data_IF_968461319561
#
_entry.id   IF_968461319561
#
_cell.length_a   1.000
_cell.length_b   1.000
_cell.length_c   1.000
_cell.angle_alpha   90.00
_cell.angle_beta   90.00
_cell.angle_gamma   90.00
#
_symmetry.space_group_name_H-M   'P 1'
#
loop_
_entity.id
_entity.type
_entity.pdbx_description
1 polymer ?
#
# COMPACT_ATOMS: atom_id res chain seq x y z
N UNK A 1 14.73 -26.88 17.24
CA UNK A 1 13.42 -26.62 16.53
C UNK A 1 13.42 -28.78 16.49
N UNK A 2 12.01 -28.59 16.66
CA UNK A 2 11.85 -30.15 16.14
C UNK A 2 10.97 -30.08 15.24
N UNK A 3 10.64 -29.25 14.71
CA UNK A 3 9.76 -28.63 12.82
C UNK A 3 10.19 -27.44 12.69
N UNK A 4 10.00 -27.38 11.28
CA UNK A 4 10.25 -26.09 10.43
C UNK A 4 9.05 -25.59 9.51
N UNK A 5 8.35 -24.81 8.94
CA UNK A 5 7.48 -24.60 7.90
C UNK A 5 8.19 -23.78 7.54
N UNK A 6 8.00 -23.61 6.15
CA UNK A 6 8.68 -22.62 4.94
C UNK A 6 7.77 -22.11 3.95
N UNK A 7 7.05 -20.81 4.22
CA UNK A 7 6.10 -20.03 4.04
C UNK A 7 6.03 -18.73 2.81
N UNK A 8 6.51 -18.72 1.78
CA UNK A 8 7.34 -17.89 0.87
C UNK A 8 8.53 -17.49 1.54
N UNK A 9 9.02 -15.89 1.58
CA UNK A 9 10.85 -15.45 2.33
C UNK A 9 10.52 -15.64 3.57
N UNK A 10 9.42 -16.50 4.68
CA UNK A 10 9.69 -16.98 5.88
C UNK A 10 9.70 -17.93 6.17
N UNK A 11 10.39 -18.68 7.38
CA UNK A 11 10.59 -19.89 7.93
C UNK A 11 10.11 -19.27 9.33
N UNK A 12 8.90 -20.44 9.52
CA UNK A 12 8.33 -20.73 10.86
C UNK A 12 9.04 -21.43 12.02
N UNK A 13 9.66 -21.44 13.04
CA UNK A 13 10.63 -22.23 13.57
C UNK A 13 9.66 -22.88 14.90
N UNK A 14 9.30 -23.95 15.22
CA UNK A 14 8.52 -24.33 16.62
C UNK A 14 9.65 -25.10 17.30
N UNK A 15 9.57 -24.96 18.38
CA UNK A 15 10.94 -25.24 19.52
C UNK A 15 10.20 -25.32 20.73
N UNK A 16 10.86 -25.59 21.76
CA UNK A 16 10.35 -26.30 22.94
C UNK A 16 10.47 -24.68 23.80
N UNK A 17 11.36 -23.77 23.96
CA UNK A 17 11.12 -22.59 23.96
C UNK A 17 10.14 -21.12 23.69
N UNK A 18 9.54 -22.20 22.42
CA UNK A 18 8.13 -21.18 22.21
C UNK A 18 8.76 -21.22 20.21
N UNK A 19 7.66 -20.69 19.34
CA UNK A 19 8.08 -20.37 18.18
C UNK A 19 8.62 -19.18 17.33
N UNK A 20 9.06 -19.30 16.36
CA UNK A 20 9.41 -18.01 15.90
C UNK A 20 9.74 -17.74 14.12
N UNK A 21 9.44 -16.76 14.41
CA UNK A 21 9.61 -16.70 12.57
C UNK A 21 11.24 -16.26 12.07
N UNK A 22 11.87 -16.86 11.15
CA UNK A 22 12.63 -16.40 10.60
C UNK A 22 12.25 -15.51 9.12
N UNK A 23 13.37 -14.27 8.86
CA UNK A 23 13.14 -13.85 7.38
C UNK A 23 14.60 -13.32 7.19
N UNK A 24 14.97 -13.19 6.32
CA UNK A 24 15.95 -12.79 4.87
C UNK A 24 16.26 -11.03 5.64
N UNK A 25 17.58 -10.77 5.81
CA UNK A 25 18.41 -9.32 6.35
C UNK A 25 17.85 -8.55 5.07
N UNK A 26 16.51 -7.97 4.36
CA UNK A 26 17.20 -6.90 3.43
C UNK A 26 16.81 -5.50 3.77
N UNK A 27 16.47 -5.56 5.17
CA UNK A 27 16.95 -3.67 5.18
C UNK A 27 17.13 -3.63 7.20
N UNK A 28 17.46 -2.54 7.88
CA UNK A 28 17.72 -2.83 8.58
C UNK A 28 16.43 -2.38 9.43
N UNK A 29 15.83 -3.72 10.20
CA UNK A 29 14.52 -3.17 10.65
C UNK A 29 14.93 -3.20 12.22
N UNK A 30 15.70 -3.03 13.22
CA UNK A 30 16.04 -2.64 14.49
C UNK A 30 16.50 -0.95 14.39
N UNK A 31 16.59 -0.47 12.84
CA UNK A 31 17.07 1.16 13.12
C UNK A 31 15.07 1.63 13.25
N UNK A 32 14.44 0.87 12.16
CA UNK A 32 13.01 1.12 11.74
C UNK A 32 12.38 0.47 13.49
N UNK A 33 12.45 -0.11 14.17
CA UNK A 33 11.86 -0.58 15.41
C UNK A 33 12.09 0.46 16.25
N UNK A 34 13.72 0.87 16.60
CA UNK A 34 13.40 2.51 17.26
C UNK A 34 13.63 3.08 16.88
N UNK A 35 13.04 3.71 15.55
CA UNK A 35 12.50 4.62 15.46
C UNK A 35 10.65 4.99 15.65
N UNK A 36 9.96 3.92 15.32
CA UNK A 36 8.79 3.69 15.76
C UNK A 36 8.75 3.38 17.21
N UNK A 37 9.41 3.20 17.75
CA UNK A 37 8.95 2.98 19.25
C UNK A 37 9.10 3.89 19.92
N UNK A 38 10.44 5.31 19.22
CA UNK A 38 10.20 6.44 19.93
C UNK A 38 9.37 7.58 19.53
N UNK A 39 9.10 7.07 18.72
CA UNK A 39 7.49 7.99 18.60
C UNK A 39 6.13 7.04 19.42
N UNK A 40 6.39 6.38 19.50
CA UNK A 40 5.04 5.58 20.66
C UNK A 40 4.44 4.51 20.03
N UNK A 41 4.94 4.23 18.54
CA UNK A 41 3.95 3.14 17.80
C UNK A 41 4.43 1.72 17.88
N UNK A 42 4.21 0.56 18.46
CA UNK A 42 4.26 -0.45 19.34
C UNK A 42 3.79 -1.55 18.68
N UNK A 43 3.10 -1.81 17.27
CA UNK A 43 2.14 -2.77 16.37
C UNK A 43 2.92 -3.22 15.34
N UNK A 44 3.78 -3.82 16.14
CA UNK A 44 4.56 -4.92 15.09
C UNK A 44 5.40 -5.86 15.58
N UNK A 45 5.98 -7.28 15.44
CA UNK A 45 6.23 -8.63 15.80
C UNK A 45 7.55 -7.78 17.01
N UNK A 46 8.26 -8.15 18.19
CA UNK A 46 9.19 -7.89 18.68
C UNK A 46 10.49 -9.25 17.58
N UNK A 47 11.79 -8.03 17.39
CA UNK A 47 12.48 -8.84 17.22
C UNK A 47 13.42 -9.44 18.53
N UNK A 48 13.36 -11.03 18.56
CA UNK A 48 14.09 -11.78 19.39
C UNK A 48 16.13 -11.84 18.92
N UNK A 49 15.94 -12.21 18.05
CA UNK A 49 17.47 -12.09 17.45
C UNK A 49 17.91 -11.17 16.12
N UNK A 50 18.75 -10.42 16.10
CA UNK A 50 19.16 -9.91 14.62
C UNK A 50 20.98 -9.53 14.83
N UNK A 51 21.49 -10.51 15.41
CA UNK A 51 22.94 -10.76 15.69
C UNK A 51 23.33 -11.23 14.37
N UNK A 52 22.51 -12.17 13.88
CA UNK A 52 23.17 -13.02 12.53
C UNK A 52 22.73 -12.12 11.29
N UNK A 53 23.92 -12.08 9.90
CA UNK A 53 24.37 -10.80 9.13
C UNK A 53 23.48 -11.22 8.31
N UNK A 54 22.53 -12.85 7.72
CA UNK A 54 21.88 -13.07 6.83
C UNK A 54 20.35 -13.11 7.09
N UNK A 55 19.86 -13.18 8.38
CA UNK A 55 18.84 -13.25 9.01
C UNK A 55 18.13 -12.38 10.42
N UNK A 56 16.61 -12.03 10.30
CA UNK A 56 16.33 -11.83 11.15
C UNK A 56 15.61 -12.69 11.95
N UNK A 57 15.44 -13.09 13.40
CA UNK A 57 14.40 -13.82 13.84
C UNK A 57 14.02 -12.90 14.71
N UNK A 58 11.85 -12.92 14.55
CA UNK A 58 10.73 -12.41 15.23
C UNK A 58 9.91 -13.54 16.02
N UNK A 59 9.56 -12.97 17.07
CA UNK A 59 8.00 -13.45 17.89
C UNK A 59 7.37 -14.29 16.95
N UNK A 60 6.94 -15.01 17.20
CA UNK A 60 5.31 -15.83 15.94
C UNK A 60 4.73 -15.03 16.60
N UNK A 61 3.84 -15.12 15.85
CA UNK A 61 2.32 -14.20 15.97
C UNK A 61 1.14 -15.14 15.41
N UNK A 62 0.32 -15.47 16.37
CA UNK A 62 -0.58 -15.95 16.27
C UNK A 62 -1.37 -15.37 15.08
N UNK A 63 -2.46 -16.04 14.28
CA UNK A 63 -3.33 -15.40 13.79
C UNK A 63 -4.52 -15.40 14.35
N UNK A 64 -5.14 -14.43 15.10
CA UNK A 64 -6.47 -14.82 15.57
C UNK A 64 -7.59 -14.67 14.75
N UNK A 65 -8.41 -15.51 14.51
CA UNK A 65 -10.16 -15.64 13.84
C UNK A 65 -10.62 -14.90 13.85
N UNK A 66 -10.58 -13.48 13.55
CA UNK A 66 -11.42 -12.27 13.57
C UNK A 66 -12.27 -12.06 12.13
N UNK A 67 -13.61 -11.33 12.63
CA UNK A 67 -14.55 -11.16 11.16
C UNK A 67 -13.44 -10.67 10.07
N UNK A 68 -14.10 -10.27 8.49
CA UNK A 68 -12.84 -9.78 8.02
C UNK A 68 -13.27 -7.65 8.34
N UNK A 69 -14.65 -7.55 8.55
CA UNK A 69 -15.07 -6.06 8.87
C UNK A 69 -14.03 -5.61 9.94
N UNK A 70 -14.06 -6.84 11.41
CA UNK A 70 -12.87 -5.76 12.53
C UNK A 70 -11.68 -6.20 12.00
N UNK A 71 -11.18 -7.37 11.37
CA UNK A 71 -9.91 -6.85 11.17
C UNK A 71 -9.06 -5.95 10.50
N UNK A 72 -10.50 -5.49 9.51
CA UNK A 72 -10.00 -4.04 8.53
C UNK A 72 -10.20 -2.67 9.25
N UNK A 73 -11.16 -3.00 10.52
CA UNK A 73 -10.89 -1.70 11.14
C UNK A 73 -10.37 -1.30 12.12
N UNK A 74 -9.50 -2.63 12.56
CA UNK A 74 -8.41 -2.76 13.45
C UNK A 74 -7.14 -2.28 12.66
N UNK A 75 -7.22 -2.90 11.37
CA UNK A 75 -5.61 -2.16 9.96
C UNK A 75 -6.00 -0.83 10.25
N UNK A 76 -7.11 -0.32 10.12
CA UNK A 76 -7.25 1.43 9.62
C UNK A 76 -6.99 2.03 10.77
N UNK A 77 -6.99 1.42 12.37
CA UNK A 77 -6.87 2.09 13.13
C UNK A 77 -5.41 2.01 13.27
N UNK A 78 -4.61 1.40 13.54
CA UNK A 78 -3.27 0.63 13.28
C UNK A 78 -2.81 1.86 11.90
N UNK A 79 -3.11 1.51 10.64
CA UNK A 79 -2.39 2.57 10.07
C UNK A 79 -2.82 4.06 10.39
N UNK A 80 -3.58 4.70 10.95
CA UNK A 80 -4.24 5.88 11.03
C UNK A 80 -2.90 6.44 12.14
N UNK A 81 -2.65 5.48 12.74
CA UNK A 81 -1.50 5.60 14.58
C UNK A 81 -0.50 5.72 14.22
N UNK A 82 -0.18 4.81 12.94
CA UNK A 82 1.84 4.38 12.32
C UNK A 82 1.61 6.29 11.43
N UNK A 83 0.79 6.53 10.96
CA UNK A 83 0.87 8.56 9.84
C UNK A 83 0.58 8.96 10.98
N UNK A 84 -0.35 9.59 11.98
CA UNK A 84 -0.28 10.67 12.89
C UNK A 84 0.90 10.24 13.23
N UNK A 85 1.59 9.42 14.04
CA UNK A 85 2.88 9.98 14.85
C UNK A 85 4.26 9.89 13.93
N UNK A 86 3.95 9.39 12.66
CA UNK A 86 5.51 9.62 12.09
C UNK A 86 5.22 10.78 10.52
N UNK A 87 4.18 11.11 10.49
CA UNK A 87 4.06 12.57 9.83
C UNK A 87 4.48 13.59 10.51
N UNK A 88 4.83 14.07 9.11
CA UNK A 88 6.13 15.70 9.35
C UNK A 88 5.94 16.14 7.73
N UNK A 89 6.18 17.71 7.97
CA UNK A 89 6.52 18.34 6.14
C UNK A 89 8.02 18.57 5.97
N UNK A 90 7.95 17.70 4.82
CA UNK A 90 9.60 18.05 4.65
C UNK A 90 9.69 18.75 3.35
N UNK A 91 10.29 19.73 3.13
CA UNK A 91 10.51 20.89 2.39
C UNK A 91 11.22 19.91 1.07
N UNK A 92 10.42 20.53 -0.11
CA UNK A 92 10.89 20.05 -1.72
C UNK A 92 11.04 20.84 -2.34
N UNK A 93 12.05 20.53 -3.44
CA UNK A 93 12.22 21.72 -4.48
C UNK A 93 10.94 21.51 -6.00
N UNK A 94 10.57 22.98 -6.46
CA UNK A 94 9.60 22.45 -7.21
C UNK A 94 9.55 21.96 -8.31
N UNK A 95 10.29 20.90 -8.62
CA UNK A 95 10.43 20.05 -9.64
C UNK A 95 10.36 18.59 -8.94
N UNK A 96 10.01 18.25 -7.39
CA UNK A 96 9.19 17.19 -6.68
C UNK A 96 8.47 17.09 -7.67
N UNK A 97 7.03 17.77 -7.23
CA UNK A 97 5.65 17.99 -7.52
C UNK A 97 5.47 17.88 -9.01
N UNK A 98 6.53 18.20 -9.92
CA UNK A 98 6.70 18.02 -11.27
C UNK A 98 7.12 16.63 -11.95
N UNK A 99 7.84 16.19 -11.41
CA UNK A 99 8.20 14.36 -11.27
C UNK A 99 7.25 13.97 -10.96
N UNK A 100 6.46 14.14 -10.13
CA UNK A 100 4.91 13.10 -9.65
C UNK A 100 4.39 13.23 -11.11
N UNK A 101 4.09 14.16 -11.21
CA UNK A 101 2.96 14.28 -12.37
C UNK A 101 3.29 13.61 -13.18
N UNK A 102 5.20 14.34 -13.19
CA UNK A 102 5.22 13.65 -15.08
C UNK A 102 5.33 11.86 -15.19
N UNK A 103 5.44 11.29 -13.41
CA UNK A 103 5.37 10.04 -13.94
C UNK A 103 4.52 9.36 -13.83
N UNK A 104 3.37 9.72 -13.47
CA UNK A 104 1.91 9.58 -13.04
C UNK A 104 0.83 9.82 -14.72
N UNK A 105 1.79 10.91 -15.53
CA UNK A 105 1.20 11.00 -17.05
C UNK A 105 1.90 9.92 -17.91
N UNK A 106 2.96 9.59 -17.85
CA UNK A 106 3.48 9.03 -18.46
C UNK A 106 2.83 7.14 -18.22
N UNK A 107 2.61 6.99 -16.73
CA UNK A 107 1.94 5.94 -16.59
C UNK A 107 0.23 5.70 -17.13
N UNK A 108 -0.65 6.46 -16.95
CA UNK A 108 -1.75 7.13 -17.77
C UNK A 108 -1.61 6.88 -19.22
N UNK A 109 -0.88 7.54 -20.55
CA UNK A 109 -0.28 7.32 -21.94
C UNK A 109 0.16 6.03 -21.92
N UNK A 110 0.51 5.32 -20.67
CA UNK A 110 1.18 3.71 -20.93
C UNK A 110 -0.11 3.48 -21.11
N UNK A 111 -0.97 3.12 -19.99
CA UNK A 111 -2.47 2.10 -19.42
C UNK A 111 -2.85 2.62 -20.89
N UNK A 112 -3.15 3.82 -21.31
CA UNK A 112 -4.01 4.13 -22.52
C UNK A 112 -3.73 3.49 -23.44
N UNK A 113 -2.42 3.46 -23.99
CA UNK A 113 -2.17 2.48 -25.25
C UNK A 113 -2.46 1.30 -25.14
N UNK A 114 -2.10 0.52 -23.73
CA UNK A 114 -2.22 -1.07 -23.69
C UNK A 114 -3.45 -1.24 -23.88
N UNK A 115 -4.31 -0.50 -23.05
CA UNK A 115 -5.69 -0.98 -23.15
C UNK A 115 -6.75 -0.72 -24.96
N UNK A 116 -5.64 0.25 -25.65
CA UNK A 116 -6.30 0.41 -26.91
C UNK A 116 -5.72 -0.85 -27.41
N UNK A 117 -4.82 -1.13 -27.48
CA UNK A 117 -3.60 -2.10 -28.05
C UNK A 117 -4.82 -3.33 -27.76
N UNK A 118 -4.90 -3.79 -26.28
CA UNK A 118 -5.98 -5.03 -26.16
C UNK A 118 -7.64 -4.97 -26.70
N UNK A 119 -7.97 -3.76 -26.80
CA UNK A 119 -9.27 -3.37 -27.37
C UNK A 119 -9.46 -3.77 -29.18
N UNK A 120 -8.43 -3.14 -29.71
CA UNK A 120 -8.50 -3.48 -31.13
C UNK A 120 -7.80 -4.89 -31.64
N UNK A 121 -6.94 -5.52 -30.58
CA UNK A 121 -6.57 -6.81 -30.97
C UNK A 121 -7.87 -7.73 -30.73
N UNK A 122 -8.30 -7.68 -29.62
CA UNK A 122 -9.87 -8.28 -29.43
C UNK A 122 -10.98 -8.23 -30.82
N UNK A 123 -11.08 -6.69 -31.31
CA UNK A 123 -12.50 -5.94 -32.09
C UNK A 123 -12.36 -7.13 -33.68
N UNK A 124 -10.63 -7.36 -33.39
CA UNK A 124 -10.27 -7.66 -35.35
C UNK A 124 -10.50 -9.81 -34.99
N UNK A 125 -10.37 -9.71 -33.91
CA UNK A 125 -10.61 -11.68 -34.22
C UNK A 125 -11.99 -11.82 -34.51
N UNK A 126 -12.21 -13.08 -35.46
CA UNK A 126 -13.58 -13.33 -35.70
C UNK A 126 -14.09 -13.99 -34.87
N UNK A 127 -13.40 -14.78 -33.83
CA UNK A 127 -13.98 -15.32 -32.53
C UNK A 127 -13.25 -15.15 -31.70
N UNK A 128 -13.66 -13.82 -30.63
CA UNK A 128 -13.21 -13.22 -29.69
C UNK A 128 -13.45 -14.30 -28.64
N UNK A 129 -12.71 -15.19 -27.85
CA UNK A 129 -12.63 -15.39 -26.43
C UNK A 129 -13.21 -14.94 -25.35
N UNK A 130 -14.38 -15.36 -24.60
CA UNK A 130 -15.12 -15.20 -23.57
C UNK A 130 -14.27 -14.01 -22.78
N UNK A 131 -13.10 -14.06 -22.27
CA UNK A 131 -12.17 -12.87 -21.30
C UNK A 131 -12.16 -11.79 -22.38
N UNK A 132 -11.70 -11.63 -24.38
CA UNK A 132 -11.73 -10.22 -24.73
C UNK A 132 -13.23 -9.67 -24.98
N UNK A 133 -14.30 -10.74 -24.67
CA UNK A 133 -15.61 -10.26 -25.23
C UNK A 133 -16.18 -9.52 -23.66
N UNK A 134 -15.60 -10.62 -22.58
CA UNK A 134 -16.03 -9.43 -21.21
C UNK A 134 -15.11 -8.06 -21.46
N UNK A 135 -13.77 -8.26 -21.48
CA UNK A 135 -13.02 -6.85 -21.82
C UNK A 135 -13.51 -6.09 -23.03
N UNK A 136 -13.97 -6.30 -24.02
CA UNK A 136 -14.33 -5.17 -24.70
C UNK A 136 -15.25 -4.46 -24.40
N UNK A 137 -16.89 -5.41 -23.58
CA UNK A 137 -17.81 -5.10 -23.49
C UNK A 137 -17.60 -3.91 -22.40
N UNK A 138 -16.51 -3.95 -21.48
CA UNK A 138 -16.27 -3.11 -20.58
C UNK A 138 -14.85 -2.13 -20.51
N UNK A 139 -14.70 -1.89 -21.66
CA UNK A 139 -13.35 -1.26 -21.99
C UNK A 139 -14.05 0.07 -22.17
N UNK A 140 -14.95 0.92 -22.07
CA UNK A 140 -15.36 1.98 -21.74
C UNK A 140 -15.33 2.77 -20.59
N UNK A 141 -15.21 1.76 -19.32
CA UNK A 141 -15.25 1.98 -18.48
C UNK A 141 -13.74 2.26 -17.82
N UNK A 142 -13.11 1.53 -18.36
CA UNK A 142 -11.34 1.55 -18.19
C UNK A 142 -10.99 2.45 -19.07
N UNK A 143 -11.61 3.41 -20.31
CA UNK A 143 -11.13 4.53 -21.00
C UNK A 143 -11.91 5.73 -20.28
N UNK A 144 -12.93 5.67 -19.56
CA UNK A 144 -13.60 6.78 -18.05
C UNK A 144 -12.76 7.30 -17.78
N UNK A 145 -12.30 5.55 -16.60
CA UNK A 145 -11.19 6.08 -15.57
C UNK A 145 -10.16 6.79 -15.99
N UNK A 146 -9.24 6.30 -17.21
CA UNK A 146 -8.08 7.08 -17.42
C UNK A 146 -8.25 8.16 -18.09
N UNK A 147 -9.59 8.58 -18.23
CA UNK A 147 -9.55 10.18 -19.08
C UNK A 147 -9.99 10.97 -17.88
N UNK A 148 -10.68 10.25 -16.79
CA UNK A 148 -10.76 11.03 -15.29
C UNK A 148 -9.58 11.58 -14.66
N UNK A 149 -8.38 10.62 -14.28
CA UNK A 149 -7.45 10.23 -13.99
C UNK A 149 -6.80 11.48 -14.76
N UNK A 150 -6.60 11.15 -15.99
CA UNK A 150 -5.67 12.18 -16.69
C UNK A 150 -6.06 13.64 -16.30
N UNK A 151 -7.27 14.46 -16.72
CA UNK A 151 -7.90 15.76 -16.24
C UNK A 151 -7.79 15.86 -14.89
N UNK A 152 -7.79 14.52 -13.93
CA UNK A 152 -7.98 15.30 -12.77
C UNK A 152 -6.65 15.05 -11.76
N UNK A 153 -5.29 14.99 -12.73
CA UNK A 153 -3.32 14.98 -13.01
C UNK A 153 -3.81 16.83 -12.68
N UNK A 154 -4.11 17.59 -13.94
CA UNK A 154 -3.75 18.29 -14.21
C UNK A 154 -4.47 19.45 -13.07
N UNK A 155 -5.32 19.41 -12.88
CA UNK A 155 -5.96 20.04 -11.46
C UNK A 155 -5.32 19.82 -10.47
N UNK A 156 -4.67 18.40 -9.61
CA UNK A 156 -4.06 18.29 -8.98
C UNK A 156 -2.63 19.03 -8.83
N UNK A 157 -1.71 19.20 -10.13
CA UNK A 157 -0.49 19.98 -10.69
C UNK A 157 -1.16 21.50 -9.94
N UNK A 158 -1.83 22.14 -10.97
CA UNK A 158 -2.31 23.06 -9.91
C UNK A 158 -2.56 23.58 -8.45
N UNK A 159 -2.99 22.52 -8.27
CA UNK A 159 -2.98 22.53 -6.53
C UNK A 159 -1.56 22.88 -6.05
N UNK A 160 -0.67 22.15 -6.50
CA UNK A 160 0.40 21.53 -5.66
C UNK A 160 2.09 22.58 -6.23
N UNK A 161 1.54 23.23 -7.45
CA UNK A 161 2.74 23.93 -8.45
C UNK A 161 3.19 25.01 -7.28
N UNK A 162 2.72 25.80 -6.50
CA UNK A 162 2.83 26.60 -5.63
C UNK A 162 3.31 26.35 -4.22
N UNK A 163 3.08 24.99 -3.83
CA UNK A 163 4.04 24.16 -2.56
C UNK A 163 5.49 24.06 -2.13
N UNK A 164 5.76 24.42 -1.30
CA UNK A 164 7.49 24.17 -0.67
C UNK A 164 7.43 23.07 -0.07
N UNK A 165 6.38 22.35 0.49
CA UNK A 165 6.62 21.12 1.45
C UNK A 165 5.54 20.31 1.04
N UNK A 166 5.89 18.68 1.38
CA UNK A 166 5.68 17.62 1.21
C UNK A 166 4.88 17.24 2.21
N UNK A 167 3.80 16.69 3.17
CA UNK A 167 3.56 15.67 3.91
C UNK A 167 3.85 14.61 3.69
N UNK A 168 5.04 13.97 4.44
CA UNK A 168 5.30 12.34 4.24
C UNK A 168 5.35 11.65 5.58
N UNK A 169 4.59 10.70 5.85
CA UNK A 169 5.06 9.23 6.75
C UNK A 169 6.12 8.20 6.65
N UNK A 170 6.12 7.55 7.67
CA UNK A 170 6.32 6.60 7.48
C UNK A 170 5.17 5.78 7.06
N UNK A 171 5.62 4.89 5.80
CA UNK A 171 4.57 4.21 5.14
C UNK A 171 5.24 2.42 4.95
N UNK A 172 3.77 1.50 5.07
CA UNK A 172 4.22 -0.22 5.24
C UNK A 172 4.55 0.00 3.85
N UNK A 173 3.85 0.40 2.74
CA UNK A 173 3.96 0.22 1.24
C UNK A 173 3.64 -1.19 1.21
N UNK A 174 2.73 -2.04 1.92
CA UNK A 174 2.22 -3.48 1.32
C UNK A 174 1.03 -3.56 2.24
N UNK A 175 0.08 -3.11 2.66
CA UNK A 175 -0.80 -3.57 3.21
C UNK A 175 -1.57 -4.06 2.04
N UNK A 176 -2.19 -5.26 3.44
CA UNK A 176 -3.48 -6.22 3.10
C UNK A 176 -3.84 -6.44 4.30
N UNK A 177 -5.13 -7.33 4.41
CA UNK A 177 -5.91 -8.10 5.22
C UNK A 177 -4.65 -9.06 6.60
N UNK A 178 -3.72 -9.78 5.88
CA UNK A 178 -3.09 -11.36 5.71
C UNK A 178 -2.09 -10.10 6.61
N UNK A 179 -1.41 -9.57 6.52
CA UNK A 179 -0.43 -8.43 7.01
C UNK A 179 -0.76 -8.11 8.26
N UNK A 180 -1.92 -7.95 9.19
CA UNK A 180 -2.45 -7.64 10.43
C UNK A 180 -2.70 -8.98 11.18
N UNK A 181 -1.28 -9.47 12.00
CA UNK A 181 -1.67 -10.67 12.68
C UNK A 181 -2.12 -10.44 14.55
N UNK A 182 -3.00 -10.12 15.11
CA UNK A 182 -3.32 -9.96 16.44
C UNK A 182 -2.91 -8.68 16.95
N UNK A 183 -3.29 -7.41 16.34
CA UNK A 183 -3.55 -6.53 16.28
C UNK A 183 -1.24 -5.66 16.16
N UNK A 184 -0.62 -6.71 15.18
CA UNK A 184 1.05 -6.47 14.84
C UNK A 184 0.84 -6.80 13.21
N UNK A 185 1.09 -5.00 13.33
CA UNK A 185 1.45 -5.46 11.51
C UNK A 185 2.82 -5.85 11.14
N UNK A 186 2.74 -7.06 10.38
CA UNK A 186 4.06 -7.74 10.17
C UNK A 186 4.55 -7.13 8.15
N UNK A 187 5.52 -7.90 8.03
CA UNK A 187 6.00 -7.73 6.25
C UNK A 187 6.52 -6.15 6.26
N UNK A 188 6.81 -5.69 6.93
CA UNK A 188 7.83 -4.48 6.98
C UNK A 188 8.90 -4.29 5.77
N UNK A 189 8.86 -5.06 5.03
CA UNK A 189 10.41 -5.29 4.17
C UNK A 189 10.07 -4.31 3.31
N UNK A 190 9.33 -3.88 2.84
CA UNK A 190 8.59 -2.51 1.43
C UNK A 190 8.46 -1.07 2.09
N UNK A 191 8.92 -0.75 3.55
CA UNK A 191 8.03 0.75 4.35
C UNK A 191 9.10 1.45 3.89
N UNK A 192 8.79 2.53 3.64
CA UNK A 192 9.73 4.08 3.22
C UNK A 192 9.16 5.31 3.66
N UNK A 193 9.39 5.95 3.72
CA UNK A 193 9.02 7.40 3.61
C UNK A 193 8.56 8.02 2.60
N UNK A 194 7.73 8.22 2.48
CA UNK A 194 6.49 8.47 1.09
C UNK A 194 5.12 9.42 2.06
N UNK A 195 4.06 9.58 1.00
CA UNK A 195 2.80 10.27 0.79
C UNK A 195 2.08 9.34 2.16
N UNK A 196 0.83 9.47 2.88
CA UNK A 196 0.17 8.02 3.55
C UNK A 196 -0.58 8.28 2.52
N UNK A 197 -0.81 8.65 1.27
CA UNK A 197 -1.97 8.36 0.20
C UNK A 197 -1.63 6.85 -0.55
N UNK A 198 -0.44 6.32 -0.62
CA UNK A 198 0.54 4.98 -0.94
C UNK A 198 -0.18 4.16 -0.21
N UNK A 199 -0.04 4.20 0.85
CA UNK A 199 -0.55 3.03 2.01
C UNK A 199 -1.87 2.12 1.47
N UNK A 200 -3.07 4.07 1.87
CA UNK A 200 -4.24 3.71 1.08
C UNK A 200 -5.00 3.03 -0.08
N UNK A 201 -3.81 3.56 -1.33
CA UNK A 201 -4.18 2.78 -2.52
C UNK A 201 -3.73 1.64 -2.60
N UNK A 202 -2.30 1.46 -1.88
CA UNK A 202 -2.51 -0.24 -2.00
C UNK A 202 -3.32 -1.10 -1.13
N UNK A 203 -4.21 -0.79 -0.07
CA UNK A 203 -5.08 -1.56 0.53
C UNK A 203 -6.39 -1.20 -0.15
N UNK A 204 -6.25 -0.46 -0.99
CA UNK A 204 -7.30 -0.41 -1.98
C UNK A 204 -6.90 -1.69 -3.00
N UNK A 205 -6.32 -1.46 -3.79
CA UNK A 205 -5.70 -2.25 -5.02
C UNK A 205 -5.53 -3.75 -4.47
N UNK A 206 -5.55 -4.48 -3.40
CA UNK A 206 -5.24 -5.42 -2.42
C UNK A 206 -6.23 -5.85 -1.76
N UNK A 207 -7.57 -5.42 -1.68
CA UNK A 207 -8.50 -5.37 -0.66
C UNK A 207 -9.93 -5.47 -1.08
N UNK A 208 -10.16 -4.54 -2.28
CA UNK A 208 -11.22 -3.76 -3.20
C UNK A 208 -12.69 -4.71 -3.08
N UNK A 209 -12.24 -5.91 -3.51
CA UNK A 209 -13.24 -7.50 -3.57
C UNK A 209 -13.61 -8.01 -2.30
N UNK A 210 -13.31 -7.28 -0.89
CA UNK A 210 -13.03 -8.07 0.39
C UNK A 210 -13.60 -7.05 1.36
N UNK A 211 -13.56 -5.69 1.28
CA UNK A 211 -14.32 -4.92 2.04
C UNK A 211 -15.40 -3.49 1.73
N UNK A 212 -15.61 -2.86 2.17
CA UNK A 212 -16.35 -1.46 1.83
C UNK A 212 -15.05 -0.73 2.05
N UNK A 213 -14.49 0.08 0.90
CA UNK A 213 -13.74 1.19 1.16
C UNK A 213 -13.89 2.19 1.66
N UNK A 214 -15.40 2.25 0.96
CA UNK A 214 -15.77 3.88 1.50
C UNK A 214 -16.14 4.28 3.00
N UNK A 215 -16.27 3.24 3.38
CA UNK A 215 -16.57 2.91 4.91
C UNK A 215 -15.64 3.05 5.79
N UNK A 216 -14.71 2.41 4.99
CA UNK A 216 -12.60 2.08 5.81
C UNK A 216 -11.98 3.53 5.06
N UNK A 217 -12.34 3.99 3.82
CA UNK A 217 -11.68 5.43 3.67
C UNK A 217 -12.11 6.38 4.80
N UNK A 218 -13.48 6.76 5.09
CA UNK A 218 -14.27 7.45 6.48
C UNK A 218 -13.54 7.57 7.24
N UNK A 219 -13.49 6.61 7.88
CA UNK A 219 -12.87 6.00 9.21
C UNK A 219 -11.64 6.41 9.20
N UNK A 220 -10.56 5.80 8.13
CA UNK A 220 -9.04 6.62 7.73
C UNK A 220 -9.04 8.50 7.97
N UNK A 221 -9.81 9.27 7.29
CA UNK A 221 -9.40 10.26 6.99
C UNK A 221 -10.18 11.42 8.42
N UNK A 222 -11.18 10.33 9.17
CA UNK A 222 -11.50 10.98 10.48
C UNK A 222 -10.75 10.92 11.38
N UNK A 223 -9.69 9.74 11.16
CA UNK A 223 -8.51 9.51 12.31
C UNK A 223 -7.65 10.46 12.07
N UNK A 224 -7.02 10.26 10.72
CA UNK A 224 -6.08 11.13 10.05
C UNK A 224 -6.38 12.08 8.43
N UNK A 225 -6.77 12.95 8.74
CA UNK A 225 -7.81 13.98 7.72
C UNK A 225 -6.15 14.10 6.80
N UNK A 226 -7.12 14.08 5.69
CA UNK A 226 -6.08 14.09 4.54
C UNK A 226 -5.88 15.31 3.79
N UNK A 227 -5.07 15.61 3.34
CA UNK A 227 -4.96 17.55 2.59
C UNK A 227 -5.71 17.39 1.34
N UNK A 228 -6.13 18.36 0.88
CA UNK A 228 -6.84 18.40 -0.41
C UNK A 228 -6.08 17.95 -1.53
N UNK A 229 -5.07 18.27 -1.67
CA UNK A 229 -4.09 17.33 -2.59
C UNK A 229 -3.83 16.21 -2.34
N UNK A 230 -3.91 15.89 -1.51
CA UNK A 230 -3.98 14.35 -0.72
C UNK A 230 -5.24 13.40 -1.26
N UNK A 231 -5.95 13.56 -0.78
CA UNK A 231 -7.58 13.33 -1.43
C UNK A 231 -7.45 12.86 -2.77
N UNK A 232 -7.15 13.92 -3.78
CA UNK A 232 -7.33 14.34 -5.28
C UNK A 232 -6.15 13.39 -5.41
N UNK A 233 -4.80 13.19 -5.07
CA UNK A 233 -3.93 12.08 -5.27
C UNK A 233 -4.09 10.76 -5.22
N UNK A 234 -5.18 10.23 -4.09
CA UNK A 234 -5.92 9.09 -3.39
C UNK A 234 -6.78 8.67 -4.91
N UNK A 235 -7.67 9.80 -5.19
CA UNK A 235 -9.08 9.69 -6.36
C UNK A 235 -7.88 9.25 -7.37
N UNK A 236 -7.05 9.79 -8.20
CA UNK A 236 -6.40 9.46 -9.47
C UNK A 236 -5.82 8.28 -9.14
N UNK A 237 -5.17 7.83 -8.30
CA UNK A 237 -4.01 6.82 -8.30
C UNK A 237 -5.47 5.50 -8.22
N UNK A 238 -6.36 5.69 -7.35
CA UNK A 238 -7.06 4.20 -7.21
C UNK A 238 -8.37 4.29 -8.55
N UNK A 239 -8.18 5.10 -9.47
CA UNK A 239 -8.67 5.01 -10.91
C UNK A 239 -7.68 4.76 -11.54
N UNK A 240 -6.16 4.19 -11.65
CA UNK A 240 -6.12 3.89 -12.58
C UNK A 240 -6.29 2.18 -12.63
N UNK A 241 -6.21 1.32 -14.06
CA UNK A 241 -6.37 0.15 -13.61
C UNK A 241 -5.14 -0.85 -13.41
N UNK A 242 -5.47 -1.78 -13.24
CA UNK A 242 -4.09 -2.47 -12.71
C UNK A 242 -3.58 -2.84 -14.36
#
# INVERSE_FOLDING_TARGET
>A
PYRYTIKGKSTILETTCGDFIIKPKNKDINELYTYLTNRGFMNYPKIIDSSRDEVNVFEYVEDIKLPKEQKCDDLIEIIASLHNKTSYFKEVSEDKFKSIYEDIKSNISYLSNYYNTLYEIGFNEVYASPSNYIFMRNYFKINAALEYANSELDNWYSLVTNETKIRVCLIHNNLELNHLLNNKLISWDNYMIDTPVIDIVKLYKNEWKNINFSEILERYIYKFPLLDYEKKLLFILISLPP
#
